data_IF_961678008684
#
_entry.id   IF_961678008684
#
_cell.length_a   1.000
_cell.length_b   1.000
_cell.length_c   1.000
_cell.angle_alpha   90.00
_cell.angle_beta   90.00
_cell.angle_gamma   90.00
#
_symmetry.space_group_name_H-M   'P 1'
#
loop_
_entity.id
_entity.type
_entity.pdbx_description
1 polymer ?
#
# COMPACT_ATOMS: atom_id res chain seq x y z
N UNK A 1 4.49 -10.25 4.90
CA UNK A 1 3.53 -10.28 3.34
C UNK A 1 5.15 -10.28 2.79
N UNK A 2 5.32 -11.12 1.55
CA UNK A 2 6.13 -10.94 0.28
C UNK A 2 6.19 -9.63 -0.64
N UNK A 3 7.31 -8.85 -0.79
CA UNK A 3 6.79 -7.78 -1.62
C UNK A 3 6.94 -8.35 -2.99
N UNK A 4 7.17 -9.36 -3.05
CA UNK A 4 7.66 -9.51 -4.78
C UNK A 4 6.43 -9.75 -5.96
N UNK A 5 5.08 -9.49 -5.11
CA UNK A 5 4.08 -9.03 -5.93
C UNK A 5 3.53 -7.34 -6.50
N UNK A 6 4.87 -6.47 -5.60
CA UNK A 6 4.62 -5.36 -5.96
C UNK A 6 5.95 -5.04 -6.83
N UNK A 7 5.78 -3.70 -7.57
CA UNK A 7 6.26 -2.94 -8.36
C UNK A 7 7.79 -2.65 -7.75
N UNK A 8 9.01 -3.35 -8.21
CA UNK A 8 10.82 -3.20 -7.67
C UNK A 8 11.20 -1.58 -7.22
N UNK A 9 10.37 -1.09 -7.70
CA UNK A 9 10.84 0.63 -7.29
C UNK A 9 10.53 1.05 -6.03
N UNK A 10 9.13 0.04 -5.59
CA UNK A 10 8.87 0.57 -4.40
C UNK A 10 9.46 -0.10 -2.93
N UNK A 11 10.21 -1.17 -3.24
CA UNK A 11 10.73 -2.13 -2.39
C UNK A 11 12.49 -1.96 -3.00
N UNK A 12 12.96 -0.94 -3.72
CA UNK A 12 14.13 -1.09 -4.40
C UNK A 12 15.37 -1.44 -4.19
N UNK A 13 15.65 -1.16 -2.22
CA UNK A 13 16.49 -1.58 -1.06
C UNK A 13 16.68 -2.61 -0.44
N UNK A 14 15.28 -3.45 -0.82
CA UNK A 14 15.19 -4.82 -0.75
C UNK A 14 15.26 -5.94 -1.43
N UNK A 15 16.08 -7.48 -0.52
CA UNK A 15 15.59 -8.18 -1.60
C UNK A 15 14.30 -8.73 -2.45
N UNK A 16 14.02 -9.54 -3.50
CA UNK A 16 13.23 -9.14 -4.01
C UNK A 16 12.03 -10.27 -3.43
N UNK A 17 12.34 -11.09 -2.77
CA UNK A 17 12.06 -12.40 -2.05
C UNK A 17 11.50 -11.76 -0.44
N UNK A 18 11.75 -10.08 0.09
CA UNK A 18 12.09 -9.83 1.42
C UNK A 18 10.46 -10.14 1.99
N UNK A 19 10.20 -10.60 3.11
CA UNK A 19 8.50 -10.47 4.10
C UNK A 19 9.15 -9.50 4.92
N UNK A 20 8.13 -8.37 4.34
CA UNK A 20 8.09 -7.07 5.38
C UNK A 20 6.86 -7.18 6.37
N UNK A 21 6.83 -6.57 7.10
CA UNK A 21 5.63 -6.16 7.94
C UNK A 21 4.35 -5.57 6.85
N UNK A 22 3.12 -6.18 7.10
CA UNK A 22 1.95 -5.52 6.22
C UNK A 22 2.00 -4.13 5.86
N UNK A 23 1.87 -3.54 7.52
CA UNK A 23 1.69 -1.99 7.53
C UNK A 23 2.70 -1.26 6.87
N UNK A 24 4.04 -1.90 6.54
CA UNK A 24 5.15 -1.15 5.99
C UNK A 24 5.11 -1.03 4.69
N UNK A 25 4.56 -2.55 4.52
CA UNK A 25 3.91 -2.48 2.40
C UNK A 25 2.88 -1.61 2.59
N UNK A 26 1.61 -1.44 2.81
CA UNK A 26 0.64 -0.30 2.67
C UNK A 26 0.99 0.71 2.35
N UNK A 27 1.89 1.10 3.76
CA UNK A 27 2.33 3.02 3.54
C UNK A 27 3.24 3.06 2.09
N UNK A 28 4.17 2.16 2.43
CA UNK A 28 5.03 2.53 0.49
C UNK A 28 4.36 2.41 -0.58
N UNK A 29 2.97 0.97 -0.77
CA UNK A 29 2.55 0.89 -1.90
C UNK A 29 1.48 2.40 -1.77
N UNK A 30 0.82 2.45 -1.00
CA UNK A 30 -0.02 3.43 -0.71
C UNK A 30 0.37 5.11 -1.48
N UNK A 31 2.13 5.06 -0.95
CA UNK A 31 2.73 6.24 -0.88
C UNK A 31 3.41 6.49 -2.42
N UNK A 32 4.03 5.93 -3.49
CA UNK A 32 4.39 5.03 -4.31
C UNK A 32 4.37 4.17 -5.18
N UNK A 33 3.39 3.51 -5.21
CA UNK A 33 2.81 2.54 -5.91
C UNK A 33 1.97 3.19 -7.13
N UNK A 34 1.82 1.98 -7.92
CA UNK A 34 1.34 2.20 -9.49
C UNK A 34 0.00 1.89 -9.25
N UNK A 35 -1.25 2.15 -10.48
CA UNK A 35 -2.24 1.69 -9.75
C UNK A 35 -2.61 -0.15 -10.14
N UNK A 36 -1.59 -0.56 -10.67
CA UNK A 36 -1.35 -1.78 -10.42
C UNK A 36 -1.30 -2.63 -9.32
N UNK A 37 -0.29 -1.77 -8.40
CA UNK A 37 0.07 -1.82 -7.22
C UNK A 37 -0.94 -1.61 -5.98
N UNK A 38 -1.80 -0.85 -6.52
CA UNK A 38 -2.48 -0.30 -5.55
C UNK A 38 -4.02 -1.52 -5.57
N UNK A 39 -4.36 -2.10 -7.23
CA UNK A 39 -5.23 -3.26 -6.72
C UNK A 39 -4.79 -3.97 -6.30
N UNK A 40 -3.64 -4.58 -6.71
CA UNK A 40 -3.08 -5.73 -5.79
C UNK A 40 -2.89 -5.69 -4.19
N UNK A 41 -2.72 -4.63 -3.61
CA UNK A 41 -3.15 -3.95 -2.56
C UNK A 41 -4.54 -4.20 -1.53
N UNK A 42 -5.53 -4.10 -2.82
CA UNK A 42 -6.73 -4.18 -2.08
C UNK A 42 -7.28 -5.53 -2.30
N UNK A 43 -6.79 -6.44 -3.39
CA UNK A 43 -6.70 -7.65 -3.39
C UNK A 43 -6.66 -8.67 -2.32
N UNK A 44 -5.23 -8.51 -1.85
CA UNK A 44 -4.49 -9.29 -1.00
C UNK A 44 -4.80 -8.93 0.69
N UNK A 45 -4.67 -7.04 0.72
CA UNK A 45 -4.99 -7.10 2.08
C UNK A 45 -6.90 -6.61 2.27
N UNK A 46 -7.42 -6.98 3.34
CA UNK A 46 -8.47 -6.92 4.10
C UNK A 46 -8.52 -5.51 4.31
N UNK A 47 -9.92 -4.67 3.99
CA UNK A 47 -10.53 -3.40 3.91
C UNK A 47 -9.57 -3.09 5.17
N UNK A 48 -10.40 -3.44 6.04
CA UNK A 48 -10.41 -3.52 7.20
C UNK A 48 -8.94 -3.14 7.96
N UNK A 49 -7.90 -3.79 7.54
CA UNK A 49 -6.61 -4.02 7.89
C UNK A 49 -6.28 -2.37 7.24
N UNK A 50 -6.39 -2.34 6.05
CA UNK A 50 -5.73 -0.57 5.29
C UNK A 50 -6.57 0.19 5.96
N UNK A 51 -7.89 0.51 6.69
CA UNK A 51 -8.04 1.37 7.05
C UNK A 51 -7.34 1.60 8.22
N UNK A 52 -7.19 0.60 9.26
CA UNK A 52 -6.39 0.20 10.23
C UNK A 52 -5.28 1.36 10.17
N UNK A 53 -4.19 0.55 9.40
CA UNK A 53 -2.86 1.23 8.94
C UNK A 53 -2.77 2.65 8.83
N UNK A 54 -3.88 3.19 7.83
CA UNK A 54 -3.96 4.58 7.61
C UNK A 54 -4.55 6.06 8.99
N UNK A 55 -5.22 5.11 9.61
CA UNK A 55 -5.59 5.57 10.63
C UNK A 55 -4.42 5.42 11.56
N UNK A 56 -3.75 4.88 12.12
CA UNK A 56 -2.13 4.85 13.03
C UNK A 56 -1.89 5.78 11.84
N UNK A 57 -1.56 5.95 10.82
CA UNK A 57 -0.64 6.53 10.10
C UNK A 57 -0.74 7.87 10.40
N UNK A 58 1.12 8.13 11.02
CA UNK A 58 1.05 10.19 11.93
C UNK A 58 1.54 10.29 10.59
N UNK A 59 2.19 10.65 8.90
CA UNK A 59 2.22 11.25 7.82
C UNK A 59 1.33 11.10 6.87
N UNK A 60 0.05 10.60 7.05
CA UNK A 60 -0.71 10.42 6.04
C UNK A 60 -1.35 11.56 5.66
N UNK A 61 -1.38 12.93 6.02
CA UNK A 61 -2.03 13.89 5.46
C UNK A 61 -0.79 14.30 4.17
N UNK A 62 0.45 13.99 4.09
CA UNK A 62 1.12 14.15 3.27
C UNK A 62 0.81 13.70 1.55
N UNK A 63 0.23 11.95 1.87
CA UNK A 63 0.00 11.19 0.84
C UNK A 63 -1.63 11.33 0.57
N UNK A 64 -2.50 12.59 1.35
CA UNK A 64 -4.01 12.84 1.34
C UNK A 64 -4.54 12.24 0.18
N UNK A 65 -4.38 13.13 -1.12
CA UNK A 65 -4.41 12.81 -2.44
C UNK A 65 -4.64 11.45 -2.79
N UNK A 66 -3.45 10.47 -2.72
CA UNK A 66 -3.27 9.10 -2.50
C UNK A 66 -4.17 8.30 -2.11
N UNK A 67 -4.34 8.35 -0.83
CA UNK A 67 -5.17 7.88 0.02
C UNK A 67 -6.56 7.98 -0.67
N UNK A 68 -6.83 9.33 -0.90
CA UNK A 68 -8.52 9.09 -1.28
C UNK A 68 -8.60 8.76 -2.42
N UNK A 69 -7.68 8.66 -3.67
CA UNK A 69 -8.27 8.16 -4.91
C UNK A 69 -8.48 6.76 -4.44
N UNK A 70 -7.28 6.08 -3.23
CA UNK A 70 -6.97 4.68 -3.51
C UNK A 70 -8.36 4.40 -2.67
N UNK A 71 -8.90 5.18 -1.54
CA UNK A 71 -10.20 4.82 -0.89
C UNK A 71 -11.59 4.90 -1.59
N UNK A 72 -11.77 5.64 -2.62
CA UNK A 72 -13.01 6.30 -3.52
C UNK A 72 -12.84 5.99 -5.00
N UNK A 73 -11.85 5.32 -5.32
CA UNK A 73 -11.71 4.88 -6.81
C UNK A 73 -10.82 3.11 -7.27
N UNK A 74 -10.36 3.06 -6.09
CA UNK A 74 -10.05 1.29 -5.96
C UNK A 74 -10.57 0.61 -4.85
N UNK A 75 -10.69 1.41 -3.78
CA UNK A 75 -11.70 0.31 -3.02
C UNK A 75 -13.18 0.39 -3.40
N UNK A 76 -13.46 1.38 -4.06
CA UNK A 76 -15.36 1.25 -4.56
C UNK A 76 -15.31 0.59 -5.81
N UNK A 77 -14.75 0.04 -5.97
CA UNK A 77 -14.35 -1.00 -7.71
C UNK A 77 -14.48 -2.46 -7.32
#
# INVERSE_FOLDING_TARGET
MLINRFSKHIFWSYQHSADLPEAVIIRQVLSYGEIADLLTLNEIVPQEKLQEVILKWKDKDRYRKRINFFNKVIAES
#
